data_IF_916316891715
#
_entry.id   IF_916316891715
#
_cell.length_a   1.000
_cell.length_b   1.000
_cell.length_c   1.000
_cell.angle_alpha   90.00
_cell.angle_beta   90.00
_cell.angle_gamma   90.00
#
_symmetry.space_group_name_H-M   'P 1'
#
loop_
_entity.id
_entity.type
_entity.pdbx_description
1 polymer ?
#
# COMPACT_ATOMS: atom_id res chain seq x y z
N UNK A 1 -0.07 -15.23 2.80
CA UNK A 1 -1.19 -14.57 3.20
C UNK A 1 -0.91 -13.44 4.48
N UNK A 2 -2.06 -12.24 3.79
CA UNK A 2 -2.47 -11.32 4.42
C UNK A 2 -3.59 -11.32 4.76
N UNK A 3 -4.05 -10.98 6.14
CA UNK A 3 -5.76 -10.92 6.68
C UNK A 3 -5.55 -9.09 6.59
N UNK A 4 -6.49 -8.63 5.76
CA UNK A 4 -7.35 -7.44 6.06
C UNK A 4 -8.40 -6.80 6.28
N UNK A 5 -9.54 -6.27 7.25
CA UNK A 5 -10.40 -6.35 7.53
C UNK A 5 -11.46 -8.08 7.79
N UNK A 6 -10.63 -9.03 8.33
CA UNK A 6 -11.09 -10.52 7.66
C UNK A 6 -10.74 -11.40 6.60
N UNK A 7 -10.64 -10.24 5.34
CA UNK A 7 -10.26 -10.75 4.06
C UNK A 7 -8.73 -11.33 3.86
N UNK A 8 -8.59 -12.61 3.22
CA UNK A 8 -7.74 -12.99 3.09
C UNK A 8 -7.20 -12.49 1.71
N UNK A 9 -5.91 -11.94 1.30
CA UNK A 9 -5.07 -11.89 0.40
C UNK A 9 -3.30 -12.31 0.08
N UNK A 10 -3.21 -12.79 -1.25
CA UNK A 10 -1.87 -13.43 -1.04
C UNK A 10 -1.51 -12.26 -1.84
N UNK A 11 -0.10 -11.93 -0.60
CA UNK A 11 1.14 -10.85 -1.09
C UNK A 11 1.68 -11.05 -2.04
N UNK A 12 1.93 -12.19 -2.90
CA UNK A 12 2.40 -12.17 -3.93
C UNK A 12 1.83 -11.72 -5.32
N UNK A 13 0.64 -11.98 -5.10
CA UNK A 13 -0.73 -11.73 -6.36
C UNK A 13 -0.86 -9.96 -5.94
N UNK A 14 -0.73 -9.66 -4.61
CA UNK A 14 -0.97 -7.86 -4.72
C UNK A 14 0.83 -7.22 -5.26
N UNK A 15 1.86 -7.87 -4.94
CA UNK A 15 3.33 -7.30 -5.19
C UNK A 15 3.12 -7.63 -6.47
N UNK A 16 2.76 -8.64 -7.70
CA UNK A 16 2.74 -9.23 -9.02
C UNK A 16 1.90 -7.84 -9.76
N UNK A 17 0.78 -7.24 -8.63
CA UNK A 17 -0.26 -6.82 -9.24
C UNK A 17 0.87 -5.06 -9.56
N UNK A 18 1.42 -5.02 -8.60
CA UNK A 18 1.82 -3.92 -8.30
C UNK A 18 3.25 -3.71 -9.25
N UNK A 19 3.95 -4.73 -9.83
CA UNK A 19 5.23 -4.70 -10.41
C UNK A 19 4.59 -4.95 -11.64
N UNK A 20 3.76 -5.01 -12.56
CA UNK A 20 3.26 -4.58 -13.75
C UNK A 20 2.73 -2.86 -14.24
N UNK A 21 2.93 -2.57 -13.10
CA UNK A 21 2.57 -1.27 -13.05
C UNK A 21 4.52 -0.45 -13.91
N UNK A 22 4.16 0.25 -14.98
CA UNK A 22 5.58 0.84 -15.60
C UNK A 22 6.12 1.75 -14.91
N UNK A 23 7.27 1.71 -14.09
CA UNK A 23 8.09 2.78 -13.39
C UNK A 23 8.02 1.98 -12.07
N UNK A 24 8.05 0.52 -12.06
CA UNK A 24 8.05 -0.19 -10.56
C UNK A 24 9.27 -0.73 -11.12
N UNK A 25 10.10 -1.06 -9.85
CA UNK A 25 11.58 -2.04 -10.16
C UNK A 25 10.84 -3.27 -9.63
N UNK A 26 10.80 -4.50 -10.45
CA UNK A 26 10.46 -5.80 -10.34
C UNK A 26 11.59 -6.46 -9.05
N UNK A 27 10.39 -7.16 -8.38
CA UNK A 27 11.23 -8.13 -7.34
C UNK A 27 11.53 -7.13 -6.16
N UNK A 28 11.55 -5.96 -5.85
CA UNK A 28 11.20 -4.68 -5.11
C UNK A 28 9.65 -4.19 -4.80
N UNK A 29 8.92 -5.05 -4.28
CA UNK A 29 7.82 -5.24 -4.09
C UNK A 29 7.18 -5.87 -3.10
N UNK A 30 6.85 -5.58 -1.99
CA UNK A 30 6.47 -5.68 -0.69
C UNK A 30 4.93 -5.10 0.03
N UNK A 31 3.83 -6.40 -0.28
CA UNK A 31 2.93 -6.15 0.34
C UNK A 31 2.77 -6.81 2.03
N UNK A 32 2.78 -6.08 2.81
CA UNK A 32 2.04 -6.60 4.39
C UNK A 32 1.00 -5.61 5.21
N UNK A 33 0.18 -6.61 6.17
CA UNK A 33 -0.51 -6.13 6.76
C UNK A 33 -0.06 -5.32 8.02
N UNK A 34 0.01 -3.91 8.42
CA UNK A 34 0.64 -3.35 9.06
C UNK A 34 -0.67 -2.95 10.19
N UNK A 35 -0.28 -2.70 11.89
CA UNK A 35 -1.06 -2.30 12.21
C UNK A 35 -0.14 -0.94 13.32
N UNK A 36 -0.72 0.38 13.50
CA UNK A 36 -0.42 1.83 14.09
C UNK A 36 -0.55 0.81 15.47
N UNK A 37 -0.07 1.69 17.02
CA UNK A 37 0.05 1.80 17.94
C UNK A 37 -1.46 2.09 18.21
N UNK A 38 -3.04 1.11 18.57
CA UNK A 38 -4.16 2.26 18.97
C UNK A 38 -5.11 1.73 17.77
N UNK A 39 -4.58 1.12 16.52
CA UNK A 39 -5.95 0.66 15.50
C UNK A 39 -6.22 -0.77 16.07
N UNK A 40 -7.62 -0.96 15.76
CA UNK A 40 -8.27 -2.41 15.91
C UNK A 40 -7.53 -3.52 14.77
N UNK A 41 -7.83 -2.65 13.52
CA UNK A 41 -7.38 -3.65 12.64
C UNK A 41 -6.33 -3.33 11.73
N UNK A 42 -5.90 -4.75 11.43
CA UNK A 42 -4.73 -4.33 10.13
C UNK A 42 -5.10 -3.57 8.60
N UNK A 43 -3.97 -2.88 8.01
CA UNK A 43 -4.12 -2.14 7.15
C UNK A 43 -3.09 -2.31 6.44
N UNK A 44 -3.58 -2.39 5.10
CA UNK A 44 -2.72 -2.73 4.08
C UNK A 44 -1.89 -1.82 3.50
N UNK A 45 -0.58 -2.23 4.15
CA UNK A 45 0.84 -1.57 3.19
C UNK A 45 1.38 -1.87 2.35
N UNK A 46 1.81 -1.06 1.31
CA UNK A 46 2.79 -1.54 0.48
C UNK A 46 4.08 -0.83 0.19
N UNK A 47 5.42 -1.59 0.06
CA UNK A 47 6.30 -0.71 -0.72
C UNK A 47 7.05 -1.16 -1.84
N UNK A 48 7.02 -0.23 -2.42
CA UNK A 48 7.34 -0.09 -3.79
C UNK A 48 8.83 0.08 -3.79
N UNK A 49 9.87 0.16 -4.83
CA UNK A 49 10.48 0.70 -5.70
C UNK A 49 10.67 1.58 -6.71
N UNK A 50 10.26 2.74 -7.27
CA UNK A 50 9.87 3.42 -8.47
C UNK A 50 11.71 3.32 -9.17
N UNK A 51 11.61 3.73 -10.37
CA UNK A 51 12.87 3.90 -11.35
C UNK A 51 13.01 5.49 -11.45
N UNK A 52 11.72 6.16 -11.24
CA UNK A 52 12.01 8.07 -11.51
C UNK A 52 11.51 8.17 -9.82
N UNK A 53 12.07 8.78 -9.25
CA UNK A 53 11.63 9.28 -7.74
C UNK A 53 11.61 10.88 -8.32
N UNK A 54 11.28 11.56 -9.02
CA UNK A 54 10.61 13.02 -9.24
C UNK A 54 9.45 13.08 -8.88
N UNK A 55 8.80 14.15 -8.14
CA UNK A 55 7.62 14.43 -6.74
C UNK A 55 6.33 13.99 -7.96
N UNK A 56 6.56 14.66 -8.89
CA UNK A 56 5.68 14.75 -10.18
C UNK A 56 4.98 13.50 -10.98
N UNK A 57 6.26 12.67 -11.11
CA UNK A 57 5.80 11.56 -11.44
C UNK A 57 5.63 10.36 -10.71
N UNK A 58 5.68 10.33 -9.58
CA UNK A 58 5.50 9.77 -8.65
C UNK A 58 4.50 9.61 -7.97
N UNK A 59 3.74 10.65 -7.86
CA UNK A 59 2.11 11.33 -7.73
C UNK A 59 1.50 10.52 -8.16
N UNK A 60 1.98 10.54 -9.82
CA UNK A 60 0.77 9.67 -10.60
C UNK A 60 1.26 8.43 -10.46
N UNK A 61 2.52 7.71 -10.40
CA UNK A 61 3.07 6.52 -10.57
C UNK A 61 1.96 5.67 -9.41
N UNK A 62 1.85 6.75 -8.45
CA UNK A 62 0.96 5.78 -7.08
C UNK A 62 -0.64 5.83 -7.14
N UNK A 63 -0.77 7.10 -7.62
CA UNK A 63 -2.31 6.87 -8.54
C UNK A 63 -2.65 5.22 -9.30
N UNK A 64 -1.72 5.39 -10.20
CA UNK A 64 -1.59 3.97 -11.23
C UNK A 64 -1.16 2.65 -10.12
N UNK A 65 -0.62 2.31 -9.35
CA UNK A 65 -0.64 1.59 -8.47
C UNK A 65 -1.74 1.37 -8.12
N UNK A 66 -2.35 1.89 -7.26
CA UNK A 66 -3.65 1.74 -6.38
C UNK A 66 -4.88 1.57 -7.63
N UNK A 67 -4.93 2.18 -8.54
CA UNK A 67 -6.21 1.69 -9.30
C UNK A 67 -5.64 0.03 -9.90
N UNK A 68 -4.69 -0.36 -10.31
CA UNK A 68 -4.53 -1.30 -10.87
C UNK A 68 -4.33 -2.37 -9.78
N UNK A 69 -4.37 -2.01 -8.12
CA UNK A 69 -4.43 -2.86 -7.36
C UNK A 69 -5.85 -3.56 -7.03
N UNK A 70 -6.77 -2.11 -6.64
CA UNK A 70 -8.18 -2.39 -6.77
C UNK A 70 -8.88 -2.77 -7.51
N UNK A 71 -8.53 -2.82 -9.23
CA UNK A 71 -9.17 -3.90 -10.15
C UNK A 71 -8.86 -5.32 -10.10
N UNK A 72 -7.34 -5.23 -10.13
CA UNK A 72 -7.03 -6.87 -9.85
C UNK A 72 -7.27 -7.64 -8.82
N UNK A 73 -7.03 -6.87 -7.76
CA UNK A 73 -7.22 -7.29 -6.48
C UNK A 73 -8.60 -7.40 -5.67
N UNK A 74 -9.16 -6.03 -5.87
CA UNK A 74 -10.19 -5.74 -5.02
C UNK A 74 -9.81 -5.13 -3.43
N UNK A 75 -8.52 -5.01 -3.34
CA UNK A 75 -8.19 -4.16 -2.13
C UNK A 75 -7.58 -2.60 -2.40
N UNK A 76 -8.13 -1.83 -1.45
CA UNK A 76 -7.58 -0.65 -1.80
C UNK A 76 -6.49 -0.62 -0.56
N UNK A 77 -5.35 -0.15 -0.67
CA UNK A 77 -3.72 -0.30 0.25
C UNK A 77 -4.35 1.51 0.87
N UNK A 78 -4.16 0.77 2.18
CA UNK A 78 -4.05 2.13 3.09
C UNK A 78 -2.65 2.94 3.16
N UNK A 79 -1.39 1.86 2.77
CA UNK A 79 -0.17 2.81 2.81
C UNK A 79 0.29 2.50 1.49
N UNK A 80 0.70 3.25 0.70
CA UNK A 80 1.52 3.13 -0.46
C UNK A 80 2.98 4.38 -0.26
N UNK A 81 4.10 3.16 -0.19
CA UNK A 81 5.26 3.65 0.47
C UNK A 81 6.22 3.33 -0.30
N UNK A 82 6.85 4.51 -1.57
CA UNK A 82 8.52 4.63 -2.00
C UNK A 82 9.42 4.77 -1.06
N UNK A 83 9.91 3.44 -1.31
CA UNK A 83 11.15 3.35 -0.70
C UNK A 83 12.40 3.08 -1.88
N UNK A 84 14.05 3.68 -1.83
CA UNK A 84 14.78 3.44 -2.33
C UNK A 84 14.65 1.45 -2.39
N UNK A 85 15.27 1.14 -3.42
CA UNK A 85 15.60 -0.64 -3.65
C UNK A 85 16.55 -1.32 -1.86
N UNK A 86 17.31 -0.82 -2.13
CA UNK A 86 18.15 -1.16 -0.60
C UNK A 86 17.54 -1.06 1.07
N UNK A 87 16.35 -0.52 1.07
CA UNK A 87 15.64 0.01 2.04
C UNK A 87 14.20 -1.62 2.08
N UNK A 88 14.39 -1.91 1.10
CA UNK A 88 13.37 -3.49 0.83
C UNK A 88 14.77 -4.64 1.11
N UNK A 89 14.22 -5.56 2.47
CA UNK A 89 15.36 -6.45 2.91
C UNK A 89 15.02 -7.75 1.88
N UNK A 90 15.94 -8.37 1.69
CA UNK A 90 15.79 -9.89 0.94
C UNK A 90 16.33 -10.60 1.61
N UNK A 91 16.69 -11.96 1.74
CA UNK A 91 16.90 -12.92 2.28
C UNK A 91 18.29 -13.20 1.37
N UNK A 92 19.56 -14.19 1.72
CA UNK A 92 20.63 -13.94 0.48
C UNK A 92 20.28 -14.94 -0.55
N UNK A 93 18.87 -15.69 -0.77
CA UNK A 93 18.57 -16.38 -1.73
C UNK A 93 17.36 -15.08 -2.19
N UNK A 94 17.49 -13.92 -1.94
CA UNK A 94 16.66 -13.18 -3.23
C UNK A 94 14.95 -12.69 -2.13
N UNK A 95 14.76 -13.58 -1.36
CA UNK A 95 13.27 -13.67 -0.55
C UNK A 95 12.76 -12.35 0.10
N UNK A 96 11.97 -11.68 -0.02
CA UNK A 96 11.50 -10.23 0.53
C UNK A 96 11.21 -10.84 1.39
N UNK A 97 11.79 -9.99 3.27
CA UNK A 97 11.57 -9.89 4.16
C UNK A 97 10.75 -9.29 4.85
N UNK A 98 9.22 -9.71 4.55
CA UNK A 98 7.92 -8.45 4.77
C UNK A 98 7.69 -8.12 6.15
N UNK A 99 8.16 -9.33 7.31
CA UNK A 99 8.10 -8.97 8.67
C UNK A 99 8.90 -8.45 9.06
N UNK A 100 10.05 -8.12 8.63
CA UNK A 100 10.91 -6.61 8.78
C UNK A 100 10.69 -5.67 8.57
N UNK A 101 9.94 -5.16 7.06
CA UNK A 101 9.53 -4.02 6.74
C UNK A 101 8.44 -4.14 7.35
N UNK A 102 7.18 -4.86 7.93
CA UNK A 102 6.54 -4.47 8.90
C UNK A 102 6.83 -4.22 10.17
N UNK A 103 7.92 -4.69 11.09
CA UNK A 103 8.29 -4.07 12.42
C UNK A 103 8.92 -2.58 11.70
N UNK A 104 9.34 -2.34 10.98
CA UNK A 104 10.20 -1.41 10.63
C UNK A 104 9.00 0.35 10.21
N UNK A 105 8.36 -0.30 9.74
CA UNK A 105 6.76 0.76 9.90
C UNK A 105 5.55 0.99 11.31
N UNK A 106 5.93 -0.54 11.94
CA UNK A 106 5.44 -0.38 13.25
C UNK A 106 6.46 0.43 14.41
N UNK A 107 7.57 0.40 14.00
CA UNK A 107 8.68 1.53 14.67
C UNK A 107 8.78 2.96 14.15
N UNK A 108 7.91 3.14 13.39
CA UNK A 108 7.38 4.48 12.53
C UNK A 108 8.72 5.02 11.92
N UNK A 109 10.00 4.02 10.76
CA UNK A 109 10.52 4.54 9.94
C UNK A 109 10.64 5.05 8.88
N UNK A 110 9.12 5.11 8.35
CA UNK A 110 8.80 5.30 7.59
C UNK A 110 7.27 6.27 7.43
N UNK A 111 7.52 7.25 8.43
CA UNK A 111 6.65 8.59 8.60
C UNK A 111 7.02 9.56 7.68
N UNK A 112 6.09 10.50 7.62
CA UNK A 112 6.87 12.17 7.33
C UNK A 112 7.82 12.56 7.67
N UNK A 113 7.49 12.35 8.84
CA UNK A 113 9.04 13.23 9.76
C UNK A 113 9.83 12.75 9.78
N UNK A 114 10.73 11.17 9.21
CA UNK A 114 11.86 10.35 9.11
C UNK A 114 12.83 10.89 8.04
N UNK A 115 12.47 11.93 6.94
CA UNK A 115 12.88 12.18 5.78
C UNK A 115 13.13 11.01 4.95
N UNK A 116 12.52 10.22 5.30
CA UNK A 116 12.22 9.07 4.23
C UNK A 116 10.97 9.21 3.73
N UNK A 117 10.92 9.16 2.28
CA UNK A 117 9.88 9.37 1.18
C UNK A 117 8.67 8.86 2.13
N UNK A 118 7.53 9.67 2.50
CA UNK A 118 6.72 9.52 4.10
C UNK A 118 5.81 8.82 3.12
N UNK A 119 4.81 8.20 4.05
CA UNK A 119 3.84 7.32 4.24
C UNK A 119 2.63 7.71 3.38
N UNK A 120 2.25 7.81 1.86
CA UNK A 120 1.49 8.55 1.16
C UNK A 120 -0.12 7.62 1.90
N UNK A 121 -0.68 8.12 3.38
CA UNK A 121 -2.09 7.73 3.68
C UNK A 121 -2.78 8.65 2.87
N UNK A 122 -3.71 8.28 1.90
CA UNK A 122 -4.72 8.79 1.56
C UNK A 122 -5.83 8.12 2.28
N UNK A 123 -6.87 9.16 2.79
CA UNK A 123 -8.12 8.77 3.71
C UNK A 123 -8.84 7.76 2.81
N UNK A 124 -10.22 6.93 3.61
CA UNK A 124 -10.62 6.49 2.55
C UNK A 124 -11.53 7.87 1.99
N UNK A 125 -12.00 7.61 0.37
CA UNK A 125 -12.74 8.58 0.32
C UNK A 125 -14.19 8.24 0.76
N UNK A 126 -14.95 9.02 1.51
CA UNK A 126 -15.92 9.01 2.70
C UNK A 126 -17.20 8.95 1.09
N UNK A 127 -17.49 7.87 0.65
CA UNK A 127 -18.64 7.54 -0.39
C UNK A 127 -19.88 7.88 0.83
N UNK A 128 -20.25 9.23 1.23
CA UNK A 128 -21.31 9.59 1.53
C UNK A 128 -22.47 9.43 0.29
N UNK A 129 -22.66 8.25 0.44
CA UNK A 129 -24.09 7.51 0.22
C UNK A 129 -25.01 8.74 -0.21
N UNK A 130 -25.54 9.10 -0.99
CA UNK A 130 -27.54 9.91 -1.06
C UNK A 130 -28.30 8.75 -0.71
N UNK A 131 -29.03 9.16 0.29
CA UNK A 131 -30.21 8.69 0.11
C UNK A 131 -31.01 9.58 -0.33
N UNK A 132 -31.94 9.24 -2.25
CA UNK A 132 -33.00 10.08 -2.21
C UNK A 132 -34.11 8.97 -1.49
N UNK A 133 -34.72 9.29 -0.83
CA UNK A 133 -35.92 8.33 -0.75
C UNK A 133 -37.01 9.56 -1.38
N UNK A 134 -37.58 9.18 -2.26
CA UNK A 134 -38.54 9.75 -2.32
C UNK A 134 -39.93 9.28 -2.23
N UNK A 135 -40.92 9.58 -1.62
CA UNK A 135 -42.34 8.91 -1.22
C UNK A 135 -42.75 8.70 -0.39
N UNK A 136 -43.57 9.73 0.69
CA UNK A 136 -45.12 9.91 0.66
C UNK A 136 -45.55 10.90 1.55
N UNK A 137 -46.97 10.97 0.73
CA UNK A 137 -47.88 11.93 1.03
C UNK A 137 -48.52 12.02 2.10
N UNK A 138 -48.28 13.33 3.01
CA UNK A 138 -49.67 13.58 3.31
C UNK A 138 -49.81 15.13 3.11
#
# INVERSE_FOLDING_TARGET
>A
MIIICGNNYYSHDIEAAVEEVKGIEVSYTAACAVRKPGDNTDRLAIFFSATDTKDNSLNALIQKIRNNVVEKIGVNPDYLIPVPKEMIPKTAIGKIQRQELRKRFEAGEFNEESGVVGAIRESPVQESGGKKEEDSII
#
